data_IF_898625304839
#
_entry.id   IF_898625304839
#
_cell.length_a   1.000
_cell.length_b   1.000
_cell.length_c   1.000
_cell.angle_alpha   90.00
_cell.angle_beta   90.00
_cell.angle_gamma   90.00
#
_symmetry.space_group_name_H-M   'P 1'
#
loop_
_entity.id
_entity.type
_entity.pdbx_description
1 polymer ?
#
# COMPACT_ATOMS: atom_id res chain seq x y z
N UNK A 1 -19.24 9.45 18.67
CA UNK A 1 -20.02 8.39 17.56
C UNK A 1 -20.22 6.87 18.40
N UNK A 2 -20.59 6.30 18.71
CA UNK A 2 -20.53 4.46 18.75
C UNK A 2 -19.62 3.58 17.16
N UNK A 3 -18.23 3.38 17.24
CA UNK A 3 -17.70 2.55 16.31
C UNK A 3 -18.51 1.44 16.20
N UNK A 4 -18.73 1.68 14.80
CA UNK A 4 -19.84 0.69 14.49
C UNK A 4 -18.63 -0.83 13.79
N UNK A 5 -19.33 -1.88 14.41
CA UNK A 5 -18.97 -3.46 14.33
C UNK A 5 -17.95 -3.22 13.02
N UNK A 6 -18.69 -2.73 11.54
CA UNK A 6 -18.26 -3.02 9.97
C UNK A 6 -17.01 -1.84 10.47
N UNK A 7 -16.97 -1.41 10.88
CA UNK A 7 -14.95 -0.01 11.07
C UNK A 7 -14.82 -1.16 11.97
N UNK A 8 -14.98 -1.60 12.86
CA UNK A 8 -13.77 -2.39 14.08
C UNK A 8 -13.24 -3.79 13.14
N UNK A 9 -14.16 -4.32 12.00
CA UNK A 9 -13.78 -5.30 11.44
C UNK A 9 -12.78 -4.45 10.20
N UNK A 10 -13.23 -3.44 9.59
CA UNK A 10 -12.10 -3.15 8.47
C UNK A 10 -10.74 -2.67 9.41
N UNK A 11 -10.70 -2.41 10.48
CA UNK A 11 -9.56 -1.89 10.87
C UNK A 11 -8.23 -3.35 11.60
N UNK A 12 -9.48 -4.02 11.65
CA UNK A 12 -8.66 -5.25 12.45
C UNK A 12 -7.97 -6.09 11.06
N UNK A 13 -8.69 -5.74 9.67
CA UNK A 13 -8.07 -6.41 8.03
C UNK A 13 -7.05 -5.44 7.84
N UNK A 14 -6.92 -3.84 7.96
CA UNK A 14 -6.29 -2.80 7.87
C UNK A 14 -4.99 -3.65 9.09
N UNK A 15 -5.14 -4.07 10.31
CA UNK A 15 -3.69 -4.52 11.23
C UNK A 15 -3.05 -5.59 10.65
N UNK A 16 -3.19 -6.39 10.05
CA UNK A 16 -2.77 -7.34 9.38
C UNK A 16 -2.47 -6.75 7.96
N UNK A 17 -2.27 -6.00 7.37
CA UNK A 17 -1.72 -5.04 6.20
C UNK A 17 -0.29 -4.28 6.52
N UNK A 18 -0.81 -3.66 8.24
CA UNK A 18 0.14 -3.05 8.75
C UNK A 18 1.61 -3.82 9.51
N UNK A 19 1.63 -4.86 9.64
CA UNK A 19 3.05 -5.63 9.81
C UNK A 19 4.20 -5.07 9.72
N UNK A 20 5.25 -4.56 10.41
CA UNK A 20 5.36 -5.33 12.26
C UNK A 20 4.30 -4.02 12.61
N UNK A 21 4.02 -3.11 12.39
CA UNK A 21 2.82 -2.25 13.22
C UNK A 21 1.69 -2.89 13.35
N UNK A 22 0.82 -2.26 14.68
CA UNK A 22 -1.13 -1.95 14.61
C UNK A 22 -1.05 -0.85 15.04
N UNK A 23 -2.38 -1.12 14.55
CA UNK A 23 -3.35 0.33 15.03
C UNK A 23 -3.54 0.51 16.57
N UNK A 24 -3.23 2.17 16.66
CA UNK A 24 -2.82 2.21 18.46
C UNK A 24 -4.39 3.60 18.39
N UNK A 25 -4.66 3.73 17.61
CA UNK A 25 -5.66 4.82 17.48
C UNK A 25 -6.29 4.92 15.72
N UNK A 26 -7.97 5.34 16.46
CA UNK A 26 -8.54 5.63 15.14
C UNK A 26 -9.73 6.65 15.30
N UNK A 27 -9.70 8.12 14.53
CA UNK A 27 -10.03 9.03 14.44
C UNK A 27 -10.81 8.87 13.36
N UNK A 28 -12.59 9.19 13.19
CA UNK A 28 -13.88 9.06 12.31
C UNK A 28 -13.99 10.29 12.31
N UNK A 29 -13.69 11.62 11.30
CA UNK A 29 -14.65 12.27 11.14
C UNK A 29 -15.43 12.29 9.95
N UNK A 30 -16.23 13.10 9.99
CA UNK A 30 -17.43 13.45 8.96
C UNK A 30 -17.08 13.40 7.42
N UNK A 31 -15.98 13.32 7.00
CA UNK A 31 -15.48 13.67 5.70
C UNK A 31 -13.83 12.56 5.76
N UNK A 32 -13.30 12.00 6.59
CA UNK A 32 -12.30 10.71 6.82
C UNK A 32 -12.09 9.90 7.95
N UNK A 33 -11.36 9.11 7.47
CA UNK A 33 -10.72 8.12 8.54
C UNK A 33 -9.46 8.45 8.67
N UNK A 34 -8.93 8.70 10.26
CA UNK A 34 -7.34 8.34 10.26
C UNK A 34 -7.02 7.62 11.49
N UNK A 35 -5.88 6.50 10.93
CA UNK A 35 -5.61 5.07 11.37
C UNK A 35 -4.29 5.60 11.86
N UNK A 36 -3.83 6.16 13.62
CA UNK A 36 -2.69 5.93 13.56
C UNK A 36 -2.10 4.54 14.23
N UNK A 37 -0.91 4.24 13.42
CA UNK A 37 -0.37 3.40 13.83
C UNK A 37 1.24 3.27 14.01
N UNK A 38 2.13 2.25 15.04
CA UNK A 38 3.04 1.85 15.28
C UNK A 38 3.71 0.56 15.73
N UNK A 39 4.89 0.19 15.67
CA UNK A 39 5.50 -0.64 16.14
C UNK A 39 4.64 -1.89 16.99
N UNK A 40 4.16 -2.43 16.56
CA UNK A 40 3.47 -3.61 17.72
C UNK A 40 4.24 -4.20 18.91
N UNK A 41 4.13 -4.22 20.11
CA UNK A 41 5.11 -5.22 20.84
C UNK A 41 5.24 -6.24 20.33
N UNK A 42 6.55 -6.83 21.25
CA UNK A 42 6.78 -8.31 20.73
C UNK A 42 6.92 -8.51 19.18
N UNK A 43 6.78 -7.95 17.83
CA UNK A 43 7.00 -8.37 16.69
C UNK A 43 8.02 -8.48 16.50
N UNK A 44 8.44 -9.32 15.57
CA UNK A 44 10.22 -9.96 15.35
C UNK A 44 9.74 -8.97 14.07
N UNK A 45 11.51 -8.29 14.09
CA UNK A 45 11.64 -7.00 13.00
C UNK A 45 12.88 -7.90 11.83
N UNK A 46 12.63 -7.76 10.97
CA UNK A 46 13.18 -8.12 9.67
C UNK A 46 14.09 -6.59 8.97
N UNK A 47 15.20 -6.90 8.31
CA UNK A 47 16.16 -5.94 7.44
C UNK A 47 14.61 -6.50 5.89
N UNK A 48 14.38 -5.12 5.73
CA UNK A 48 13.51 -4.40 4.30
C UNK A 48 14.54 -5.38 3.02
N UNK A 49 15.62 -6.14 2.44
CA UNK A 49 16.35 -5.86 1.81
C UNK A 49 17.10 -7.59 1.88
N UNK A 50 17.51 -8.19 2.77
CA UNK A 50 17.93 -9.90 2.74
C UNK A 50 16.72 -10.61 4.33
N UNK A 51 15.25 -9.71 4.33
CA UNK A 51 14.84 -10.58 5.78
C UNK A 51 15.63 -11.17 6.58
N UNK A 52 16.52 -10.99 7.03
CA UNK A 52 17.36 -11.78 8.11
C UNK A 52 17.12 -10.63 9.19
N UNK A 53 16.13 -11.31 10.43
CA UNK A 53 15.91 -10.81 11.94
C UNK A 53 16.90 -9.93 12.30
N UNK A 54 16.78 -8.80 12.37
CA UNK A 54 17.72 -7.41 12.99
C UNK A 54 17.06 -6.95 14.47
N UNK A 55 18.10 -6.24 14.60
CA UNK A 55 18.15 -5.83 16.13
C UNK A 55 16.69 -4.30 15.98
N UNK A 56 16.25 -3.74 16.87
CA UNK A 56 15.43 -3.04 16.46
C UNK A 56 16.26 -1.80 16.30
N UNK A 57 16.35 -0.77 15.91
CA UNK A 57 17.03 0.56 16.21
C UNK A 57 16.26 2.03 16.49
N UNK A 58 15.28 2.13 16.78
CA UNK A 58 14.41 3.06 16.74
C UNK A 58 13.18 3.37 15.59
N UNK A 59 12.45 4.19 15.52
CA UNK A 59 11.56 4.56 14.83
C UNK A 59 11.67 5.97 13.24
N UNK A 60 10.91 5.42 12.28
CA UNK A 60 11.33 6.04 11.39
C UNK A 60 10.31 7.36 11.46
N UNK A 61 10.49 8.34 11.06
CA UNK A 61 9.38 9.75 11.06
C UNK A 61 8.07 9.14 10.87
N UNK A 62 7.29 9.70 11.23
CA UNK A 62 5.54 9.26 11.12
C UNK A 62 5.17 9.54 9.57
N UNK A 63 5.13 8.64 9.05
CA UNK A 63 4.21 9.40 7.24
C UNK A 63 2.64 9.12 7.17
N UNK A 64 1.95 9.98 6.47
CA UNK A 64 0.41 9.51 6.10
C UNK A 64 0.34 9.27 5.15
N UNK A 65 -0.48 7.67 5.34
CA UNK A 65 -0.13 6.91 3.50
C UNK A 65 -2.04 6.99 3.40
N UNK A 66 -2.62 7.11 2.47
CA UNK A 66 -3.85 7.45 1.58
C UNK A 66 -4.19 5.54 1.45
N UNK A 67 -4.95 4.98 2.11
CA UNK A 67 -5.60 3.75 1.86
C UNK A 67 -6.87 3.90 1.06
N UNK A 68 -6.97 2.38 1.08
CA UNK A 68 -8.59 2.28 0.32
C UNK A 68 -9.76 2.82 1.46
N UNK A 69 -10.64 3.40 0.54
CA UNK A 69 -12.02 3.96 1.31
C UNK A 69 -12.84 3.12 2.05
N UNK A 70 -13.30 3.40 3.00
CA UNK A 70 -14.32 3.21 3.82
C UNK A 70 -15.83 3.68 4.06
N UNK A 71 -16.69 2.76 3.30
CA UNK A 71 -18.09 3.53 2.91
C UNK A 71 -18.01 4.71 2.14
N UNK A 72 -17.26 4.83 1.79
CA UNK A 72 -16.94 5.82 0.67
C UNK A 72 -16.69 7.75 1.45
N UNK A 73 -15.59 7.35 2.48
CA UNK A 73 -14.75 7.94 3.72
C UNK A 73 -13.34 7.72 3.45
N UNK A 74 -12.89 8.72 2.92
CA UNK A 74 -11.17 8.78 2.71
C UNK A 74 -10.21 8.04 3.82
N UNK A 75 -9.42 6.98 4.02
CA UNK A 75 -9.02 6.61 4.75
C UNK A 75 -7.56 6.79 4.83
N UNK A 76 -7.25 7.60 5.67
CA UNK A 76 -5.56 7.69 6.09
C UNK A 76 -4.51 6.84 7.11
N UNK A 77 -3.80 6.16 6.83
CA UNK A 77 -3.29 5.71 8.25
C UNK A 77 -1.31 6.77 8.12
N UNK A 78 -2.06 6.95 9.57
CA UNK A 78 -0.24 7.77 9.89
C UNK A 78 0.47 6.87 10.74
N UNK A 79 1.46 6.30 9.95
CA UNK A 79 2.46 5.15 10.70
C UNK A 79 3.96 5.43 10.94
N UNK A 80 3.98 4.84 11.71
CA UNK A 80 5.81 5.15 12.45
C UNK A 80 6.20 3.80 12.40
N UNK A 81 6.89 3.44 11.00
CA UNK A 81 7.46 2.15 11.09
C UNK A 81 8.90 2.22 11.51
N UNK A 82 9.05 0.47 12.20
CA UNK A 82 10.61 0.56 13.20
C UNK A 82 11.31 0.72 12.24
N UNK A 83 12.58 1.17 12.90
CA UNK A 83 14.05 0.92 11.94
C UNK A 83 14.66 -0.45 12.51
N UNK A 84 15.59 -1.05 12.07
CA UNK A 84 16.14 -2.15 12.33
C UNK A 84 17.88 -2.02 11.97
N UNK A 85 18.90 -2.53 12.35
CA UNK A 85 20.07 -2.44 12.10
C UNK A 85 20.06 -3.87 11.29
N UNK A 86 20.41 -3.71 10.32
CA UNK A 86 21.27 -4.79 9.56
C UNK A 86 22.56 -5.18 9.45
N UNK A 87 23.25 -6.04 9.63
CA UNK A 87 25.02 -5.61 9.15
C UNK A 87 25.77 -5.71 7.85
N UNK A 88 24.84 -6.35 7.02
CA UNK A 88 24.86 -5.50 5.69
C UNK A 88 24.10 -4.96 4.93
N UNK A 89 23.50 -4.07 5.45
CA UNK A 89 22.55 -3.33 4.79
C UNK A 89 22.57 -1.84 5.95
N UNK A 90 23.17 -2.25 7.09
CA UNK A 90 23.32 -1.15 7.88
C UNK A 90 21.52 -0.50 8.71
N UNK A 91 21.45 0.71 8.58
CA UNK A 91 20.35 1.12 9.23
C UNK A 91 19.36 1.34 8.44
N UNK A 92 18.14 0.60 8.21
CA UNK A 92 16.57 0.55 7.23
C UNK A 92 15.79 0.06 8.04
N UNK A 93 14.73 0.79 7.53
CA UNK A 93 13.63 0.68 7.64
C UNK A 93 13.10 -1.07 7.97
N UNK A 94 12.44 -1.75 9.29
CA UNK A 94 12.17 -2.88 8.48
C UNK A 94 11.26 -3.24 7.72
N UNK A 95 11.17 -4.54 6.86
CA UNK A 95 10.37 -5.12 5.95
C UNK A 95 9.15 -4.99 6.70
N UNK A 96 8.44 -3.83 5.17
CA UNK A 96 6.62 -4.30 5.89
C UNK A 96 5.95 -4.43 4.30
N UNK A 97 4.67 -4.75 4.42
CA UNK A 97 4.12 -4.93 3.04
C UNK A 97 3.18 -3.65 2.58
N UNK A 98 2.63 -2.88 3.76
CA UNK A 98 1.87 -1.85 3.45
C UNK A 98 2.11 -0.94 2.56
N UNK A 99 3.09 -0.20 2.13
CA UNK A 99 3.30 0.81 1.05
C UNK A 99 4.80 0.31 0.27
N UNK A 100 5.00 1.18 -0.68
CA UNK A 100 6.22 0.64 -1.24
C UNK A 100 7.23 2.47 -0.46
N UNK A 101 8.62 2.23 -0.21
CA UNK A 101 9.34 2.96 -0.31
C UNK A 101 9.12 4.49 -0.43
N UNK A 102 8.98 5.81 0.09
CA UNK A 102 8.78 6.90 -0.10
C UNK A 102 7.41 7.24 -0.66
N UNK A 103 6.64 5.80 -0.88
CA UNK A 103 5.12 5.97 -1.82
C UNK A 103 4.46 6.44 -0.57
N UNK A 104 3.61 7.45 -0.52
CA UNK A 104 1.95 7.83 0.10
C UNK A 104 0.92 7.15 -0.04
N UNK A 105 0.88 5.71 -1.12
CA UNK A 105 -0.21 5.32 -0.71
C UNK A 105 0.05 3.87 -0.58
N UNK A 106 -0.50 2.87 0.05
CA UNK A 106 -0.65 1.70 0.64
C UNK A 106 -0.63 0.41 -1.16
N UNK A 107 0.24 -0.03 -0.70
CA UNK A 107 -0.01 -1.17 -1.92
C UNK A 107 -1.63 -1.95 -2.33
N UNK A 108 -2.36 -1.93 -1.25
CA UNK A 108 -3.53 -2.39 -1.56
C UNK A 108 -4.46 -1.29 -2.43
N UNK A 109 -3.89 0.10 -2.15
CA UNK A 109 -4.72 0.80 -2.73
C UNK A 109 -4.33 1.35 -4.36
N UNK A 110 -2.75 1.13 -4.82
CA UNK A 110 -2.08 0.97 -5.81
C UNK A 110 -2.90 -0.40 -6.72
N UNK A 111 -3.11 -1.16 -6.41
CA UNK A 111 -3.69 -2.40 -6.82
C UNK A 111 -4.75 -2.32 -7.06
N UNK A 112 -5.85 -1.25 -6.09
CA UNK A 112 -7.22 -1.41 -6.73
C UNK A 112 -7.43 -0.08 -8.02
N UNK A 113 -6.62 0.88 -7.68
CA UNK A 113 -6.17 1.71 -8.76
C UNK A 113 -5.82 1.21 -10.05
N UNK A 114 -4.92 0.32 -9.87
CA UNK A 114 -4.23 -0.42 -11.10
C UNK A 114 -5.25 -1.31 -12.20
N UNK A 115 -6.44 -2.21 -10.95
CA UNK A 115 -7.51 -2.46 -11.50
C UNK A 115 -7.99 -2.09 -12.24
N UNK A 116 -8.84 -0.54 -11.77
CA UNK A 116 -9.73 0.21 -12.10
C UNK A 116 -9.42 0.80 -13.68
N UNK A 117 -7.89 1.42 -13.42
CA UNK A 117 -7.58 1.84 -15.09
C UNK A 117 -7.35 0.37 -16.42
N UNK A 118 -7.07 -1.06 -15.84
CA UNK A 118 -6.74 -1.79 -17.05
C UNK A 118 -8.27 -2.19 -17.39
N UNK A 119 -9.61 -2.16 -16.17
CA UNK A 119 -10.51 -2.52 -16.47
C UNK A 119 -11.59 -1.68 -16.92
N UNK A 120 -11.27 -0.33 -17.06
CA UNK A 120 -12.57 0.43 -16.80
C UNK A 120 -12.72 1.67 -17.92
N UNK A 121 -13.11 2.38 -18.66
CA UNK A 121 -12.58 3.31 -19.06
C UNK A 121 -12.47 4.99 -18.28
N UNK A 122 -12.10 4.74 -17.43
CA UNK A 122 -12.17 5.76 -16.09
C UNK A 122 -10.72 6.87 -16.40
N UNK A 123 -11.05 8.01 -16.99
CA UNK A 123 -9.54 8.64 -17.17
C UNK A 123 -8.89 8.96 -15.88
N UNK A 124 -7.64 9.62 -16.02
CA UNK A 124 -6.56 9.57 -14.70
C UNK A 124 -6.81 10.36 -13.91
N UNK A 125 -7.72 12.10 -14.84
CA UNK A 125 -8.34 12.94 -14.09
C UNK A 125 -9.53 12.57 -12.75
N UNK A 126 -9.98 11.75 -13.48
CA UNK A 126 -11.58 10.67 -12.60
C UNK A 126 -11.38 10.45 -11.23
N UNK A 127 -9.86 9.55 -11.20
CA UNK A 127 -9.41 8.76 -10.40
C UNK A 127 -8.81 9.42 -9.50
N UNK A 128 -8.18 10.79 -10.10
CA UNK A 128 -7.16 11.58 -8.72
C UNK A 128 -8.41 12.28 -7.89
N UNK A 129 -9.89 12.67 -8.53
CA UNK A 129 -10.69 13.32 -8.19
C UNK A 129 -11.19 12.76 -7.21
N UNK A 130 -11.88 11.03 -7.35
CA UNK A 130 -12.24 10.24 -6.76
C UNK A 130 -11.58 9.89 -5.71
N UNK A 131 -10.16 9.69 -5.33
CA UNK A 131 -9.34 9.02 -4.79
C UNK A 131 -8.61 9.99 -3.67
N UNK A 132 -8.95 11.43 -4.51
CA UNK A 132 -8.35 12.50 -3.78
C UNK A 132 -7.07 12.86 -3.80
N UNK A 133 -6.17 12.11 -5.22
CA UNK A 133 -4.77 11.76 -4.67
C UNK A 133 -4.22 12.96 -5.75
N UNK A 134 -2.85 13.54 -4.78
CA UNK A 134 -2.64 14.59 -5.07
C UNK A 134 -1.11 14.43 -5.60
N UNK A 135 -0.43 15.27 -6.74
CA UNK A 135 0.86 15.34 -7.42
C UNK A 135 0.94 13.76 -8.20
N UNK A 136 2.24 13.56 -8.36
CA UNK A 136 2.37 12.21 -9.44
C UNK A 136 2.30 10.92 -9.06
N UNK A 137 2.02 10.47 -7.72
CA UNK A 137 1.64 9.08 -7.61
C UNK A 137 0.64 8.38 -8.46
N UNK A 138 -0.25 8.77 -8.99
CA UNK A 138 -1.30 8.65 -10.21
C UNK A 138 -0.57 8.46 -11.39
N UNK A 139 0.59 9.08 -12.05
CA UNK A 139 1.22 9.34 -13.35
C UNK A 139 1.77 7.79 -12.72
N UNK A 140 2.98 7.51 -11.88
CA UNK A 140 3.65 6.60 -11.57
C UNK A 140 2.47 5.18 -12.12
N UNK A 141 1.41 5.24 -11.60
CA UNK A 141 0.55 4.00 -11.08
C UNK A 141 -0.33 3.68 -13.04
N UNK A 142 -0.16 4.66 -13.31
CA UNK A 142 -0.89 4.66 -15.21
C UNK A 142 0.02 4.34 -16.06
N UNK A 143 1.49 4.60 -15.78
CA UNK A 143 2.62 4.36 -16.77
C UNK A 143 3.03 2.58 -16.43
N UNK A 144 2.73 2.58 -15.16
CA UNK A 144 3.40 1.16 -14.75
C UNK A 144 1.93 -0.05 -15.26
N UNK A 145 0.86 0.42 -15.11
CA UNK A 145 -0.69 -0.31 -16.38
C UNK A 145 -0.31 -0.25 -17.55
N UNK A 146 0.36 0.77 -17.99
CA UNK A 146 0.59 0.44 -19.62
C UNK A 146 1.75 -0.23 -19.56
N UNK A 147 2.79 -0.14 -19.09
CA UNK A 147 3.59 -1.20 -19.44
C UNK A 147 3.28 -2.50 -19.13
N UNK A 148 2.35 -2.93 -18.17
CA UNK A 148 1.46 -4.04 -18.15
C UNK A 148 0.75 -4.81 -18.91
N UNK A 149 -0.04 -3.74 -19.54
CA UNK A 149 -0.90 -3.92 -21.10
C UNK A 149 0.18 -4.10 -22.19
N UNK A 150 1.25 -3.58 -22.35
CA UNK A 150 2.15 -3.68 -23.32
C UNK A 150 2.72 -5.01 -23.45
N UNK A 151 2.98 -5.72 -22.15
CA UNK A 151 3.58 -7.28 -21.79
C UNK A 151 2.47 -7.94 -22.56
N UNK A 152 1.36 -7.74 -21.64
CA UNK A 152 0.35 -9.21 -21.80
C UNK A 152 0.19 -9.22 -23.57
N UNK A 153 -0.01 -8.23 -24.25
CA UNK A 153 -0.40 -7.88 -25.78
C UNK A 153 0.94 -8.79 -26.66
N UNK A 154 2.47 -8.51 -26.10
CA UNK A 154 3.41 -8.96 -26.71
C UNK A 154 3.34 -11.03 -26.18
N UNK A 155 3.20 -10.96 -25.03
CA UNK A 155 3.06 -12.34 -24.66
C UNK A 155 1.97 -13.42 -25.36
N UNK A 156 1.04 -12.83 -25.66
CA UNK A 156 -0.15 -13.31 -26.29
C UNK A 156 -0.21 -13.40 -28.11
N UNK A 157 0.80 -12.58 -28.69
CA UNK A 157 1.12 -12.96 -29.81
C UNK A 157 1.92 -14.22 -30.29
N UNK A 158 2.83 -14.11 -29.19
CA UNK A 158 4.08 -15.73 -29.34
C UNK A 158 3.55 -17.07 -29.12
N UNK A 159 1.94 -17.51 -28.76
CA UNK A 159 1.61 -18.60 -28.24
C UNK A 159 0.94 -18.92 -29.70
N UNK A 160 0.40 -17.85 -30.93
CA UNK A 160 -0.55 -18.03 -31.49
C UNK A 160 0.35 -18.78 -32.62
N UNK A 161 1.65 -18.31 -32.86
CA UNK A 161 2.79 -18.71 -34.03
C UNK A 161 3.12 -20.14 -33.34
N UNK A 162 2.82 -20.62 -32.63
CA UNK A 162 3.54 -22.19 -32.49
C UNK A 162 2.61 -23.53 -32.16
N UNK A 163 1.37 -22.90 -32.76
CA UNK A 163 0.24 -24.19 -33.11
C UNK A 163 0.10 -24.06 -34.55
N UNK A 164 0.78 -23.64 -35.61
CA UNK A 164 0.53 -23.45 -37.04
C UNK A 164 1.81 -24.14 -37.97
N UNK A 165 2.19 -25.04 -37.24
CA UNK A 165 3.27 -25.93 -37.87
C UNK A 165 3.22 -27.45 -36.82
N UNK A 166 1.80 -27.77 -37.63
CA UNK A 166 2.09 -29.62 -37.55
C UNK A 166 0.90 -29.84 -38.50
#
# INVERSE_FOLDING_TARGET
>A
MPIDDRLLTYIASLADLLLPCEPIETISKNSHIIVTATKKSGSVLTCAYCERVSSPRGLAQPRLIRHIDFENMPVWVNVTFPRVYCPEHGHVVAKQNFCKPRCRISNALEDLLLEMICGTDQTEIELKKQFQLKGQALARIVDRARQQLEKSTVDGFQTVDKEMTD
#
